data_IF_161523564923
#
_entry.id   IF_161523564923
#
_cell.length_a   1.000
_cell.length_b   1.000
_cell.length_c   1.000
_cell.angle_alpha   90.00
_cell.angle_beta   90.00
_cell.angle_gamma   90.00
#
_symmetry.space_group_name_H-M   'P 1'
#
loop_
_entity.id
_entity.type
_entity.pdbx_description
1 polymer ?
#
# COMPACT_ATOMS: atom_id res chain seq x y z
N UNK A 1 -10.48 -5.12 17.39
CA UNK A 1 -10.35 -3.95 17.43
C UNK A 1 -9.59 -4.17 15.45
N UNK A 2 -10.03 -3.41 14.73
CA UNK A 2 -9.70 -3.07 13.68
C UNK A 2 -7.68 -2.57 13.04
N UNK A 3 -6.98 -3.49 13.26
CA UNK A 3 -5.74 -2.84 12.93
C UNK A 3 -5.52 -1.18 12.26
N UNK A 4 -4.65 -0.21 12.54
CA UNK A 4 -4.97 1.31 12.39
C UNK A 4 -4.31 0.93 11.05
N UNK A 5 -3.40 0.14 10.64
CA UNK A 5 -2.57 -0.11 8.88
C UNK A 5 -3.69 -0.65 7.94
N UNK A 6 -4.30 -1.71 8.42
CA UNK A 6 -5.66 -1.96 7.70
C UNK A 6 -6.77 -0.86 7.63
N UNK A 7 -7.29 -0.17 8.51
CA UNK A 7 -8.08 1.02 8.09
C UNK A 7 -8.09 2.13 7.21
N UNK A 8 -6.10 2.76 7.58
CA UNK A 8 -5.95 3.97 6.71
C UNK A 8 -5.80 3.25 5.18
N UNK A 9 -5.02 1.71 4.95
CA UNK A 9 -4.96 1.52 3.94
C UNK A 9 -6.32 1.51 2.89
N UNK A 10 -7.76 0.72 3.60
CA UNK A 10 -8.79 0.58 3.18
C UNK A 10 -9.50 2.18 2.73
N UNK A 11 -9.14 3.15 3.36
CA UNK A 11 -9.61 4.83 3.26
C UNK A 11 -8.51 4.75 2.32
N UNK A 12 -7.33 4.40 1.96
CA UNK A 12 -6.73 5.17 1.07
C UNK A 12 -6.62 4.52 -0.82
N UNK A 13 -6.60 3.21 -0.97
CA UNK A 13 -7.03 2.10 -1.72
C UNK A 13 -8.45 2.11 -2.21
N UNK A 14 -8.98 3.13 -3.33
CA UNK A 14 -10.51 3.59 -3.62
C UNK A 14 -10.43 2.26 -5.06
N UNK A 15 -9.16 3.03 -6.08
CA UNK A 15 -9.77 2.50 -7.25
C UNK A 15 -8.67 1.29 -7.44
N UNK A 16 -9.02 0.41 -8.34
CA UNK A 16 -8.02 -0.44 -8.86
C UNK A 16 -7.04 -0.13 -9.56
N UNK A 17 -6.05 -0.75 -9.45
CA UNK A 17 -4.61 -0.35 -10.08
C UNK A 17 -3.75 -1.52 -11.02
N UNK A 18 -4.60 -2.56 -11.14
CA UNK A 18 -4.15 -3.96 -12.34
C UNK A 18 -3.08 -4.75 -11.31
N UNK A 19 -2.62 -4.63 -9.89
CA UNK A 19 -1.87 -5.51 -9.39
C UNK A 19 -2.47 -5.89 -8.39
N UNK A 20 -0.97 -6.98 -7.27
CA UNK A 20 -1.16 -7.22 -5.91
C UNK A 20 -0.21 -6.29 -5.52
N UNK A 21 -0.43 -5.43 -4.25
CA UNK A 21 0.59 -4.68 -3.11
C UNK A 21 -0.08 -5.03 -2.19
N UNK A 22 1.55 -5.79 -1.19
CA UNK A 22 1.65 -6.21 -0.20
C UNK A 22 2.20 -4.74 0.41
N UNK A 23 1.69 -4.47 1.50
CA UNK A 23 2.10 -3.42 2.25
C UNK A 23 2.87 -4.43 3.89
N UNK A 24 4.14 -3.67 3.92
CA UNK A 24 5.11 -5.28 4.90
C UNK A 24 5.06 -4.52 6.23
N UNK A 25 4.35 -3.96 7.35
CA UNK A 25 4.91 -3.22 8.50
C UNK A 25 6.17 -3.80 9.16
N UNK A 26 7.40 -3.00 9.65
CA UNK A 26 8.17 -3.92 9.86
C UNK A 26 8.10 -4.47 11.15
N UNK A 27 7.19 -4.07 12.12
CA UNK A 27 6.50 -4.77 13.46
C UNK A 27 5.06 -5.33 13.07
N UNK A 28 4.63 -6.14 13.10
CA UNK A 28 2.77 -6.37 12.67
C UNK A 28 2.75 -7.79 11.59
N UNK A 29 1.62 -8.11 11.24
CA UNK A 29 0.86 -8.69 10.12
C UNK A 29 1.01 -7.63 8.64
N UNK A 30 1.38 -8.31 7.74
CA UNK A 30 1.38 -7.65 6.29
C UNK A 30 -0.21 -6.90 6.10
N UNK A 31 -0.41 -6.44 5.13
CA UNK A 31 -2.01 -6.00 4.87
C UNK A 31 -1.50 -6.31 3.04
N UNK A 32 -2.79 -6.85 2.77
CA UNK A 32 -2.75 -7.44 1.00
C UNK A 32 -3.69 -6.10 0.39
N UNK A 33 -3.47 -5.81 -0.35
CA UNK A 33 -4.27 -4.88 -1.05
C UNK A 33 -4.25 -5.63 -2.79
N UNK A 34 -5.16 -6.15 -3.40
CA UNK A 34 -5.96 -6.60 -4.60
C UNK A 34 -6.67 -5.33 -5.29
N UNK A 35 -5.78 -4.89 -6.55
CA UNK A 35 -6.18 -3.70 -7.28
C UNK A 35 -6.44 -4.03 -8.65
N UNK A 36 -7.09 -5.84 -8.65
CA UNK A 36 -6.56 -6.42 -10.28
C UNK A 36 -8.17 -5.87 -10.48
N UNK A 37 -8.87 -6.17 -10.17
CA UNK A 37 -10.48 -5.58 -10.10
C UNK A 37 -10.67 -4.25 -10.46
N UNK A 38 -11.87 -3.28 -10.60
CA UNK A 38 -12.08 -1.96 -10.37
C UNK A 38 -12.06 -1.55 -9.20
N UNK A 39 -12.72 -2.34 -8.54
CA UNK A 39 -11.98 -1.80 -6.92
C UNK A 39 -11.45 -2.37 -5.92
N UNK A 40 -10.56 -1.73 -5.00
CA UNK A 40 -9.35 -2.44 -4.67
C UNK A 40 -10.16 -3.11 -3.43
N UNK A 41 -9.54 -4.83 -3.38
CA UNK A 41 -10.02 -5.55 -2.25
C UNK A 41 -8.89 -5.82 -1.15
N UNK A 42 -8.86 -5.63 0.32
CA UNK A 42 -7.89 -5.49 1.43
C UNK A 42 -8.35 -6.73 1.86
N UNK A 43 -6.91 -7.61 2.45
CA UNK A 43 -6.98 -8.90 2.93
C UNK A 43 -5.85 -8.51 4.42
N UNK A 44 -5.90 -9.73 5.19
CA UNK A 44 -5.09 -10.07 6.14
C UNK A 44 -4.52 -11.51 5.51
N UNK A 45 -4.78 -12.01 4.98
CA UNK A 45 -4.45 -13.52 4.04
C UNK A 45 -4.01 -12.97 2.51
N UNK A 46 -2.75 -13.24 2.14
CA UNK A 46 -2.67 -13.23 0.95
C UNK A 46 -3.86 -13.71 -0.38
N UNK A 47 -3.94 -12.92 -1.32
CA UNK A 47 -4.52 -13.28 -2.02
C UNK A 47 -3.92 -14.04 -3.50
N UNK A 48 -4.86 -15.02 -4.28
CA UNK A 48 -4.21 -15.76 -4.97
C UNK A 48 -3.05 -15.05 -6.14
N UNK A 49 -1.68 -15.48 -5.77
CA UNK A 49 -0.61 -14.95 -6.60
C UNK A 49 -0.17 -14.73 -5.63
N UNK A 50 1.61 -14.18 -6.39
CA UNK A 50 2.49 -13.30 -5.46
C UNK A 50 2.01 -11.63 -5.39
N UNK A 51 2.65 -10.81 -4.85
CA UNK A 51 2.37 -9.45 -5.29
C UNK A 51 3.55 -9.29 -5.99
N UNK A 52 3.03 -8.34 -6.50
CA UNK A 52 3.69 -7.58 -7.74
C UNK A 52 4.77 -6.50 -7.28
N UNK A 53 4.09 -5.72 -6.20
CA UNK A 53 4.70 -4.74 -5.61
C UNK A 53 4.93 -5.00 -3.90
N UNK A 54 5.80 -4.52 -3.53
CA UNK A 54 5.93 -4.78 -1.82
C UNK A 54 6.17 -3.25 -1.01
N UNK A 55 5.35 -2.64 -0.08
CA UNK A 55 6.08 -1.77 0.25
C UNK A 55 6.56 -2.24 1.54
N UNK A 56 7.94 -1.84 2.21
CA UNK A 56 8.22 -2.11 3.59
C UNK A 56 8.57 -0.66 4.58
N UNK A 57 7.91 -0.63 5.31
CA UNK A 57 8.30 0.59 6.06
C UNK A 57 8.10 0.36 7.96
N UNK A 58 8.59 1.35 8.76
CA UNK A 58 7.71 1.72 9.96
C UNK A 58 6.19 1.61 9.80
N UNK A 59 5.36 1.08 10.83
CA UNK A 59 4.00 1.59 10.35
C UNK A 59 3.68 3.18 10.18
N UNK A 60 4.34 3.71 10.70
CA UNK A 60 4.56 5.39 10.91
C UNK A 60 4.42 5.87 9.82
N UNK A 61 5.46 5.61 8.99
CA UNK A 61 5.93 5.78 7.69
C UNK A 61 4.93 5.16 6.20
N UNK A 62 4.21 3.99 6.69
CA UNK A 62 3.22 3.18 5.90
C UNK A 62 1.71 4.50 5.87
N UNK A 63 1.48 4.98 7.42
CA UNK A 63 0.63 5.58 7.39
C UNK A 63 0.53 6.88 6.44
N UNK A 64 1.57 7.58 6.87
CA UNK A 64 2.28 8.95 5.92
C UNK A 64 1.88 8.85 5.11
N UNK A 65 2.18 7.91 3.99
CA UNK A 65 2.85 7.17 3.20
C UNK A 65 1.32 7.52 2.03
N UNK A 66 0.03 6.97 3.00
CA UNK A 66 -1.20 6.69 2.36
C UNK A 66 -2.33 8.33 2.39
N UNK A 67 -1.29 9.13 2.82
CA UNK A 67 -1.53 10.51 3.13
C UNK A 67 -1.70 11.23 1.44
N UNK A 68 -1.42 10.72 0.30
CA UNK A 68 -1.19 10.94 -0.77
C UNK A 68 0.22 11.12 -1.89
N UNK A 69 0.27 10.82 -3.03
CA UNK A 69 1.73 10.37 -3.95
C UNK A 69 2.85 10.98 -3.23
N UNK A 70 2.51 12.31 -3.36
CA UNK A 70 3.90 13.46 -2.50
C UNK A 70 4.56 12.32 -1.40
N UNK A 71 3.67 12.36 -0.29
CA UNK A 71 4.06 11.56 0.86
C UNK A 71 4.95 10.25 0.77
N UNK A 72 4.05 9.28 -0.71
CA UNK A 72 4.78 8.44 -0.81
C UNK A 72 6.04 8.09 -1.72
N UNK A 73 6.23 9.49 -2.39
CA UNK A 73 7.16 9.52 -3.17
C UNK A 73 8.51 10.15 -2.27
N UNK A 74 7.72 10.85 -1.65
CA UNK A 74 8.87 11.73 -0.12
C UNK A 74 9.91 10.86 0.46
N UNK A 75 8.87 9.28 0.52
CA UNK A 75 9.26 8.31 2.05
C UNK A 75 10.30 7.31 1.35
N UNK A 76 9.58 6.93 -0.18
CA UNK A 76 10.60 6.52 -1.00
C UNK A 76 11.96 6.66 -1.28
N UNK A 77 12.29 8.02 -1.48
CA UNK A 77 13.21 9.05 -1.93
C UNK A 77 14.34 9.23 -1.08
N UNK A 78 13.30 9.33 0.39
CA UNK A 78 14.25 9.61 1.57
C UNK A 78 14.84 8.32 2.07
N UNK A 79 14.85 6.95 1.52
CA UNK A 79 14.96 5.65 2.03
C UNK A 79 14.07 4.96 3.66
N UNK A 80 12.90 5.80 3.64
CA UNK A 80 12.06 5.30 5.21
C UNK A 80 11.49 4.52 4.42
N UNK A 81 10.64 4.39 3.24
CA UNK A 81 10.15 3.25 2.29
C UNK A 81 10.68 2.56 1.61
N UNK A 82 10.33 1.57 1.46
CA UNK A 82 11.46 0.42 0.50
C UNK A 82 10.36 0.08 -0.02
N UNK A 83 10.58 -0.39 -1.51
CA UNK A 83 9.93 -0.51 -2.63
C UNK A 83 10.76 -2.09 -3.58
N UNK A 84 9.60 -2.72 -3.45
CA UNK A 84 10.19 -3.97 -4.36
C UNK A 84 9.32 -4.69 -5.10
N UNK A 85 10.19 -5.28 -6.49
CA UNK A 85 8.78 -5.84 -7.63
C UNK A 85 8.66 -4.65 -8.49
N UNK A 86 7.59 -5.14 -8.88
CA UNK A 86 6.94 -3.94 -10.07
C UNK A 86 6.98 -3.09 -9.65
N UNK A 87 8.29 -1.71 -10.04
CA UNK A 87 7.88 0.16 -9.72
C UNK A 87 7.04 0.62 -10.91
N UNK A 88 6.35 -0.47 -11.66
CA UNK A 88 4.94 0.38 -12.83
C UNK A 88 3.44 -0.09 -11.99
N UNK A 89 3.65 -0.48 -10.60
CA UNK A 89 2.65 -0.42 -9.75
C UNK A 89 2.29 0.68 -9.48
N UNK A 90 3.75 1.46 -8.91
CA UNK A 90 3.32 2.68 -8.39
C UNK A 90 2.89 4.01 -9.12
N UNK A 91 3.53 3.94 -9.97
CA UNK A 91 2.74 4.83 -11.25
C UNK A 91 1.05 4.69 -11.69
N UNK A 92 0.56 3.55 -11.08
CA UNK A 92 -1.15 3.63 -11.59
C UNK A 92 -1.76 4.01 -10.29
N UNK A 93 -1.03 4.20 -8.91
CA UNK A 93 -1.48 4.47 -7.96
C UNK A 93 -2.42 5.51 -7.79
N UNK A 94 -3.33 5.99 -7.48
CA UNK A 94 -4.19 7.01 -7.28
C UNK A 94 -4.50 6.99 -5.86
N UNK A 95 -3.23 7.51 -5.01
CA UNK A 95 -3.61 7.61 -3.47
C UNK A 95 -4.41 9.03 -3.45
N UNK A 96 -5.42 9.45 -3.11
CA UNK A 96 -6.34 10.23 -2.92
C UNK A 96 -5.65 10.81 -1.62
N UNK A 97 -5.26 12.26 -1.42
CA UNK A 97 -5.38 12.68 -0.07
C UNK A 97 -6.29 12.95 0.38
N UNK A 98 -6.85 12.11 1.44
CA UNK A 98 -7.90 12.32 2.67
C UNK A 98 -7.84 13.68 2.98
N UNK A 99 -8.61 14.49 2.44
CA UNK A 99 -8.33 16.57 3.01
C UNK A 99 -9.09 16.33 4.11
#
# INVERSE_FOLDING_TARGET
MTDPLFAAASAAFRQGFGAVLKIEPEQGPPVFVDGRGEACVLSLAPPAGDPQCVWRAPVETLLRAFEGGRALESAYLSGRLKISGDMSVMARLDLESSR
#
